data_IF_186728684533
#
_entry.id   IF_186728684533
#
_cell.length_a   1.000
_cell.length_b   1.000
_cell.length_c   1.000
_cell.angle_alpha   90.00
_cell.angle_beta   90.00
_cell.angle_gamma   90.00
#
_symmetry.space_group_name_H-M   'P 1'
#
loop_
_entity.id
_entity.type
_entity.pdbx_description
1 polymer ?
#
# COMPACT_ATOMS: atom_id res chain seq x y z
N UNK A 1 28.89 -5.11 -5.75
CA UNK A 1 27.86 -4.66 -6.82
C UNK A 1 26.60 -3.45 -6.18
N UNK A 2 26.62 -2.00 -7.06
CA UNK A 2 25.65 -1.62 -6.24
C UNK A 2 24.37 -2.11 -6.84
N UNK A 3 23.20 -2.16 -5.55
CA UNK A 3 21.91 -2.86 -5.49
C UNK A 3 21.05 -2.20 -6.72
N UNK A 4 20.09 -2.76 -6.88
CA UNK A 4 18.61 -2.34 -7.75
C UNK A 4 17.83 -0.62 -6.92
N UNK A 5 18.34 -0.34 -7.55
CA UNK A 5 17.48 0.84 -6.98
C UNK A 5 15.49 1.00 -7.11
N UNK A 6 15.02 0.35 -6.20
CA UNK A 6 13.10 0.56 -6.32
C UNK A 6 12.40 1.65 -5.50
N UNK A 7 13.21 2.86 -5.79
CA UNK A 7 12.37 3.77 -5.04
C UNK A 7 11.72 4.28 -6.25
N UNK A 8 10.55 5.08 -6.31
CA UNK A 8 9.21 5.33 -6.60
C UNK A 8 9.12 6.95 -6.67
N UNK A 9 8.68 7.78 -7.44
CA UNK A 9 8.33 8.91 -6.98
C UNK A 9 7.05 9.61 -6.76
N UNK A 10 6.12 8.16 -6.94
CA UNK A 10 5.14 8.56 -6.01
C UNK A 10 4.11 7.68 -5.73
N UNK A 11 3.15 7.46 -4.85
CA UNK A 11 2.27 6.49 -4.00
C UNK A 11 1.58 6.08 -5.04
N UNK A 12 1.12 6.66 -6.26
CA UNK A 12 0.43 6.00 -7.14
C UNK A 12 1.27 4.99 -8.07
N UNK A 13 2.44 5.47 -8.31
CA UNK A 13 3.58 4.60 -8.92
C UNK A 13 3.76 3.32 -7.74
N UNK A 14 3.65 2.96 -6.62
CA UNK A 14 3.98 2.47 -5.41
C UNK A 14 2.92 1.56 -5.58
N UNK A 15 1.62 1.91 -6.24
CA UNK A 15 0.78 0.92 -5.81
C UNK A 15 -0.12 0.77 -7.21
N UNK A 16 1.21 0.70 -8.54
CA UNK A 16 0.81 0.47 -9.90
C UNK A 16 -0.03 -1.29 -9.82
N UNK A 17 -0.96 -1.52 -10.42
CA UNK A 17 -1.49 -2.66 -10.32
C UNK A 17 -2.20 -2.95 -8.92
N UNK A 18 -2.08 -2.12 -7.85
CA UNK A 18 -3.41 -2.87 -7.22
C UNK A 18 -5.31 -2.24 -7.67
N UNK A 19 -5.74 -3.58 -7.82
CA UNK A 19 -7.18 -3.63 -8.47
C UNK A 19 -8.03 -4.28 -7.26
N UNK A 20 -9.55 -4.28 -7.03
CA UNK A 20 -10.48 -4.84 -6.53
C UNK A 20 -10.11 -6.44 -6.20
N UNK A 21 -10.78 -6.92 -5.25
CA UNK A 21 -10.44 -8.02 -4.79
C UNK A 21 -9.25 -8.88 -4.17
N UNK A 22 -8.30 -8.00 -3.93
CA UNK A 22 -6.83 -8.50 -3.89
C UNK A 22 -6.89 -8.33 -2.16
N UNK A 23 -5.51 -9.23 -1.74
CA UNK A 23 -5.68 -9.56 -0.63
C UNK A 23 -4.05 -8.74 0.15
N UNK A 24 -4.20 -7.61 0.98
CA UNK A 24 -3.04 -6.56 1.56
C UNK A 24 -2.77 -7.18 2.38
N UNK A 25 -1.67 -7.14 2.66
CA UNK A 25 -0.79 -7.06 4.14
C UNK A 25 -0.59 -5.47 4.44
N UNK A 26 -1.22 -5.47 5.83
CA UNK A 26 -0.71 -3.98 6.11
C UNK A 26 0.26 -4.21 7.49
N UNK A 27 1.17 -3.66 7.73
CA UNK A 27 1.85 -3.67 9.34
C UNK A 27 1.22 -2.46 9.82
N UNK A 28 1.50 -2.23 10.93
CA UNK A 28 0.96 -1.37 11.97
C UNK A 28 1.16 -1.85 14.02
N UNK A 29 0.70 -1.13 14.83
CA UNK A 29 -0.36 -1.69 15.71
C UNK A 29 -0.56 -0.06 16.49
N UNK A 30 -2.15 -0.26 16.06
CA UNK A 30 -2.87 0.97 16.42
C UNK A 30 -2.37 1.75 15.52
N UNK A 31 -2.07 3.18 15.78
CA UNK A 31 -1.55 4.03 15.25
C UNK A 31 0.14 4.26 14.94
N UNK A 32 0.81 3.37 15.46
CA UNK A 32 2.03 3.41 15.52
C UNK A 32 2.91 2.45 14.05
N UNK A 33 3.48 3.13 13.20
CA UNK A 33 4.32 2.62 12.11
C UNK A 33 3.46 1.83 11.08
N UNK A 34 2.01 2.73 11.14
CA UNK A 34 1.01 2.81 9.93
C UNK A 34 1.67 2.90 8.70
N UNK A 35 1.46 2.37 7.60
CA UNK A 35 1.79 3.21 6.10
C UNK A 35 0.68 3.86 5.75
N UNK A 36 0.83 5.52 6.30
CA UNK A 36 -0.79 5.97 6.43
C UNK A 36 -0.42 7.06 5.32
N UNK A 37 0.39 7.25 4.19
CA UNK A 37 0.11 7.67 2.66
C UNK A 37 0.29 6.62 1.28
N UNK A 38 0.26 5.20 1.97
CA UNK A 38 -0.24 4.15 0.99
C UNK A 38 -1.70 3.95 1.24
N UNK A 39 -2.19 4.10 3.04
CA UNK A 39 -3.59 3.59 3.27
C UNK A 39 -4.47 5.00 2.45
N UNK A 40 -4.22 6.39 2.45
CA UNK A 40 -5.01 7.50 1.73
C UNK A 40 -5.05 6.91 0.34
N UNK A 41 -4.04 6.53 -0.35
CA UNK A 41 -3.78 6.69 -1.71
C UNK A 41 -4.47 4.88 -2.31
N UNK A 42 -4.97 3.84 -1.18
CA UNK A 42 -5.64 2.91 -1.76
C UNK A 42 -6.98 3.64 -1.25
N UNK A 43 -7.53 4.42 -0.16
CA UNK A 43 -8.95 5.45 -0.24
C UNK A 43 -8.97 6.22 -1.19
N UNK A 44 -8.30 7.06 -2.30
CA UNK A 44 -8.19 7.88 -3.36
C UNK A 44 -8.67 6.90 -4.29
N UNK A 45 -7.54 5.62 -4.62
CA UNK A 45 -8.17 4.87 -5.61
C UNK A 45 -9.44 4.13 -5.49
N UNK A 46 -10.31 3.98 -4.75
CA UNK A 46 -11.62 3.41 -4.05
C UNK A 46 -11.93 1.95 -4.52
N UNK A 47 -11.08 1.44 -4.37
CA UNK A 47 -10.58 -0.08 -4.45
C UNK A 47 -11.75 -0.85 -3.66
N UNK A 48 -12.50 -1.86 -4.44
CA UNK A 48 -13.58 -2.31 -3.66
C UNK A 48 -12.98 -4.08 -3.17
N UNK A 49 -13.56 -4.72 -1.84
CA UNK A 49 -13.64 -5.90 -1.42
C UNK A 49 -11.86 -6.28 -1.56
N UNK A 50 -11.41 -5.71 -1.22
CA UNK A 50 -9.96 -6.03 -0.45
C UNK A 50 -10.22 -6.81 0.76
N UNK A 51 -9.25 -7.90 0.82
CA UNK A 51 -9.33 -8.80 1.85
C UNK A 51 -8.19 -8.25 2.63
N UNK A 52 -8.34 -7.36 4.19
CA UNK A 52 -6.93 -6.91 4.44
C UNK A 52 -6.18 -7.44 6.02
N UNK A 53 -5.17 -7.81 5.90
CA UNK A 53 -4.94 -8.43 7.03
C UNK A 53 -3.76 -7.43 7.65
N UNK A 54 -4.62 -7.27 8.88
CA UNK A 54 -3.50 -5.94 9.86
C UNK A 54 -3.08 -6.63 11.25
N UNK A 55 -1.89 -6.34 11.59
CA UNK A 55 -1.53 -6.32 13.22
C UNK A 55 -1.79 -5.24 13.41
#
# INVERSE_FOLDING_TARGET
MAGLDKRVASYEAALEGLTDGMTLLAGGFGLCGIPENLIAEVQRRQVQGLTVVSQ
#
